data_IF_781196358070
#
_entry.id   IF_781196358070
#
_cell.length_a   1.000
_cell.length_b   1.000
_cell.length_c   1.000
_cell.angle_alpha   90.00
_cell.angle_beta   90.00
_cell.angle_gamma   90.00
#
_symmetry.space_group_name_H-M   'P 1'
#
loop_
_entity.id
_entity.type
_entity.pdbx_description
1 polymer ?
#
# COMPACT_ATOMS: atom_id res chain seq x y z
N UNK A 1 6.02 28.96 -26.49
CA UNK A 1 6.60 28.92 -25.52
C UNK A 1 6.66 27.37 -25.58
N UNK A 2 7.46 26.81 -25.75
CA UNK A 2 7.51 25.03 -24.79
C UNK A 2 7.05 25.32 -23.49
N UNK A 3 5.83 24.89 -22.45
CA UNK A 3 5.96 24.80 -21.44
C UNK A 3 7.00 23.29 -20.43
N UNK A 4 8.00 23.90 -19.59
CA UNK A 4 8.95 23.02 -19.14
C UNK A 4 7.65 21.82 -18.56
N UNK A 5 7.70 20.52 -19.04
CA UNK A 5 7.57 19.62 -17.85
C UNK A 5 7.96 19.38 -16.43
N UNK A 6 7.30 19.40 -15.63
CA UNK A 6 7.41 19.09 -14.42
C UNK A 6 8.59 17.93 -14.26
N UNK A 7 9.72 18.49 -14.02
CA UNK A 7 10.90 17.00 -13.72
C UNK A 7 10.54 16.27 -12.29
N UNK A 8 9.39 16.30 -11.85
CA UNK A 8 9.18 16.03 -10.51
C UNK A 8 8.36 14.86 -11.58
N UNK A 9 9.01 13.49 -11.46
CA UNK A 9 8.06 11.97 -11.64
C UNK A 9 7.16 12.00 -11.04
N UNK A 10 6.11 12.13 -11.74
CA UNK A 10 4.42 11.96 -10.84
C UNK A 10 4.54 10.29 -10.23
N UNK A 11 4.86 10.62 -8.87
CA UNK A 11 4.98 9.24 -8.35
C UNK A 11 3.29 8.33 -8.13
N UNK A 12 3.45 7.72 -9.02
CA UNK A 12 2.41 6.85 -9.33
C UNK A 12 2.12 5.97 -8.04
N UNK A 13 0.76 5.93 -7.33
CA UNK A 13 0.42 5.36 -6.01
C UNK A 13 -0.80 4.62 -6.54
N UNK A 14 -0.30 3.63 -6.57
CA UNK A 14 -1.69 2.52 -7.01
C UNK A 14 -2.47 2.14 -5.64
N UNK A 15 -4.17 2.00 -5.40
CA UNK A 15 -4.98 2.08 -4.91
C UNK A 15 -5.29 0.76 -4.50
N UNK A 16 -4.99 -0.44 -3.73
CA UNK A 16 -5.60 -1.82 -3.94
C UNK A 16 -6.16 -2.26 -2.80
N UNK A 17 -7.44 -3.30 -2.54
CA UNK A 17 -8.39 -3.78 -1.53
C UNK A 17 -7.31 -5.01 -1.24
N UNK A 18 -6.83 -5.08 -0.30
CA UNK A 18 -6.29 -6.40 -0.04
C UNK A 18 -7.08 -7.03 1.32
N UNK A 19 -7.07 -8.31 1.31
CA UNK A 19 -7.91 -8.96 2.81
C UNK A 19 -6.86 -9.44 3.74
N UNK A 20 -6.82 -9.19 5.00
CA UNK A 20 -5.88 -9.71 6.03
C UNK A 20 -6.42 -11.59 6.18
N UNK A 21 -5.28 -11.94 5.34
CA UNK A 21 -5.25 -13.41 5.91
C UNK A 21 -5.11 -13.87 7.38
N UNK A 22 -5.39 -15.23 7.84
CA UNK A 22 -5.49 -15.40 8.92
C UNK A 22 -4.05 -15.37 9.84
N UNK A 23 -3.59 -15.92 9.24
CA UNK A 23 -1.63 -15.55 9.55
C UNK A 23 -1.43 -14.00 9.48
N UNK A 24 -2.23 -13.31 9.79
CA UNK A 24 -2.25 -11.98 9.72
C UNK A 24 -1.11 -10.95 8.31
N UNK A 25 -0.76 -11.72 7.30
CA UNK A 25 -0.56 -10.97 6.35
C UNK A 25 -1.65 -10.35 4.96
N UNK A 26 -1.16 -9.72 4.25
CA UNK A 26 -1.47 -8.94 3.56
C UNK A 26 -0.86 -9.38 1.83
N UNK A 27 -1.38 -10.02 0.84
CA UNK A 27 -1.01 -10.15 -0.35
C UNK A 27 -1.03 -8.69 -1.31
N UNK A 28 0.20 -8.60 -1.65
CA UNK A 28 0.15 -7.29 -2.55
C UNK A 28 1.16 -7.51 -3.70
N UNK A 29 0.87 -7.05 -4.73
CA UNK A 29 1.70 -7.24 -6.11
C UNK A 29 2.99 -8.65 -5.46
N UNK A 30 1.83 -9.90 -5.55
CA UNK A 30 2.56 -10.71 -5.24
C UNK A 30 3.22 -11.19 -3.95
N UNK A 31 3.73 -9.97 -3.37
CA UNK A 31 4.13 -9.92 -2.12
C UNK A 31 3.47 -9.88 -0.50
N UNK A 32 4.16 -10.82 -0.13
CA UNK A 32 3.29 -10.88 1.54
C UNK A 32 3.79 -9.90 2.92
N UNK A 33 2.98 -8.85 3.28
CA UNK A 33 2.98 -7.75 4.49
C UNK A 33 2.57 -8.23 5.39
N UNK A 34 3.39 -8.40 6.54
CA UNK A 34 2.83 -8.05 7.51
C UNK A 34 1.79 -7.40 8.47
N UNK A 35 0.86 -7.20 8.81
CA UNK A 35 -0.34 -6.13 9.63
C UNK A 35 -0.56 -6.43 10.82
N UNK A 36 -0.64 -5.65 11.87
CA UNK A 36 -1.25 -5.99 13.01
C UNK A 36 -2.45 -6.94 12.98
N UNK A 37 -2.32 -7.80 14.03
CA UNK A 37 -3.13 -9.27 14.08
C UNK A 37 -4.44 -8.93 14.22
N UNK A 38 -4.58 -7.69 14.84
CA UNK A 38 -6.52 -6.89 15.25
C UNK A 38 -7.16 -6.66 14.03
N UNK A 39 -6.43 -6.85 12.50
CA UNK A 39 -7.10 -6.78 11.46
C UNK A 39 -6.90 -7.75 10.45
N UNK A 40 -6.49 -9.12 11.22
CA UNK A 40 -7.02 -10.28 10.80
C UNK A 40 -9.00 -10.28 10.45
N UNK A 41 -8.90 -10.81 9.10
CA UNK A 41 -10.27 -10.95 8.31
C UNK A 41 -10.92 -9.75 7.73
N UNK A 42 -10.16 -8.75 7.86
CA UNK A 42 -10.57 -6.96 7.60
C UNK A 42 -9.93 -6.65 6.32
N UNK A 43 -10.66 -6.19 5.35
CA UNK A 43 -10.46 -4.96 4.36
C UNK A 43 -9.87 -3.98 4.55
N UNK A 44 -8.11 -4.30 4.02
CA UNK A 44 -7.95 -2.57 4.00
C UNK A 44 -7.60 -2.06 2.86
N UNK A 45 -7.57 -1.01 2.49
CA UNK A 45 -6.75 0.15 1.29
C UNK A 45 -5.59 -0.10 1.86
N UNK A 46 -4.88 -0.87 0.82
CA UNK A 46 -3.33 -0.60 0.05
C UNK A 46 -2.48 0.48 -0.61
N UNK A 47 -2.00 1.15 -0.59
CA UNK A 47 -1.49 2.22 -1.09
C UNK A 47 0.07 1.74 -1.32
N UNK A 48 -0.07 0.93 -2.75
CA UNK A 48 1.58 0.77 -3.40
C UNK A 48 2.15 2.14 -3.96
N UNK A 49 3.15 2.21 -3.60
CA UNK A 49 4.08 3.58 -4.27
C UNK A 49 5.37 2.77 -5.12
N UNK A 50 6.34 3.58 -5.54
CA UNK A 50 7.47 3.08 -6.16
C UNK A 50 8.53 1.98 -4.97
N UNK A 51 8.32 2.64 -4.07
CA UNK A 51 9.56 2.18 -3.14
C UNK A 51 8.62 2.04 -1.28
N UNK A 52 7.01 1.92 -1.54
CA UNK A 52 6.93 1.77 -0.29
C UNK A 52 4.71 1.40 -0.67
N UNK A 53 5.06 0.03 0.57
CA UNK A 53 3.62 -0.11 0.35
C UNK A 53 2.76 0.09 1.93
N UNK A 54 2.01 0.88 2.11
CA UNK A 54 1.06 1.39 3.11
C UNK A 54 -0.23 1.06 3.28
N UNK A 55 -0.99 0.01 4.26
CA UNK A 55 -2.11 -0.23 4.56
C UNK A 55 -2.85 0.75 5.49
N UNK A 56 -4.31 1.17 5.35
CA UNK A 56 -4.90 1.98 5.52
C UNK A 56 -6.44 0.84 5.94
N UNK A 57 -6.49 1.14 6.99
CA UNK A 57 -8.24 0.80 7.70
C UNK A 57 -9.04 1.79 7.65
N UNK A 58 -10.08 2.07 7.16
CA UNK A 58 -11.42 3.04 7.03
C UNK A 58 -10.39 4.56 6.75
N UNK A 59 -9.02 4.86 6.00
CA UNK A 59 -8.58 5.92 5.74
C UNK A 59 -7.38 6.46 7.20
N UNK A 60 -7.31 5.38 8.13
CA UNK A 60 -5.94 4.96 8.91
C UNK A 60 -5.03 4.03 8.33
N UNK A 61 -3.89 4.99 8.45
CA UNK A 61 -2.88 4.36 7.99
C UNK A 61 -2.19 3.38 9.48
N UNK A 62 -2.23 2.07 8.92
CA UNK A 62 -2.21 0.83 10.38
C UNK A 62 -0.66 0.08 10.24
N UNK A 63 0.08 0.28 8.89
CA UNK A 63 1.22 -0.58 8.56
C UNK A 63 1.97 0.24 7.64
N UNK A 64 3.33 0.29 7.57
CA UNK A 64 4.10 0.87 6.45
C UNK A 64 4.84 0.19 6.21
N UNK A 65 5.27 -0.64 4.85
CA UNK A 65 6.21 -1.75 4.49
C UNK A 65 7.20 -0.80 3.42
N UNK A 66 8.39 -0.91 3.14
CA UNK A 66 9.40 -0.37 1.78
C UNK A 66 9.12 -1.68 0.95
N UNK A 67 8.57 -1.09 0.07
CA UNK A 67 9.21 -2.22 -1.29
C UNK A 67 10.32 -2.25 -1.34
N UNK A 68 10.93 -3.71 -1.85
CA UNK A 68 12.35 -4.14 -2.49
C UNK A 68 12.39 -4.33 -3.72
#
# INVERSE_FOLDING_TARGET
MLKQLPTLLYTYAEWEKARVHIDYHVEVDDHYYSVPYQLIKQRLDVRITAHTVECFLKGKRVASHRRS
#
